data_IF_349393644256
#
_entry.id   IF_349393644256
#
_cell.length_a   1.000
_cell.length_b   1.000
_cell.length_c   1.000
_cell.angle_alpha   90.00
_cell.angle_beta   90.00
_cell.angle_gamma   90.00
#
_symmetry.space_group_name_H-M   'P 1'
#
loop_
_entity.id
_entity.type
_entity.pdbx_description
1 polymer ?
#
# COMPACT_ATOMS: atom_id res chain seq x y z
N UNK A 1 8.35 -1.95 11.98
CA UNK A 1 7.24 -1.50 10.62
C UNK A 1 6.53 -0.93 11.27
N UNK A 2 5.91 -0.36 12.33
CA UNK A 2 5.05 -0.02 13.64
C UNK A 2 4.86 1.36 12.82
N UNK A 3 5.65 2.42 12.09
CA UNK A 3 5.64 3.80 12.09
C UNK A 3 5.39 3.62 10.62
N UNK A 4 5.41 2.36 9.37
CA UNK A 4 4.69 2.81 8.23
C UNK A 4 2.93 1.98 8.10
N UNK A 5 3.09 1.08 9.17
CA UNK A 5 1.86 0.95 9.58
C UNK A 5 0.93 1.56 9.73
N UNK A 6 1.42 2.78 10.42
CA UNK A 6 0.97 3.54 11.61
C UNK A 6 0.43 4.90 10.39
N UNK A 7 1.09 5.39 9.63
CA UNK A 7 1.38 5.79 8.70
C UNK A 7 0.86 5.91 7.01
N UNK A 8 0.79 5.04 6.73
CA UNK A 8 0.73 4.29 5.17
C UNK A 8 0.10 5.31 4.35
N UNK A 9 -1.11 6.03 5.51
CA UNK A 9 -2.01 7.07 4.21
C UNK A 9 -1.21 8.30 4.31
N UNK A 10 -0.18 8.98 5.28
CA UNK A 10 0.76 10.29 4.77
C UNK A 10 1.89 10.19 4.14
N UNK A 11 1.77 11.31 2.98
CA UNK A 11 3.02 11.44 2.22
C UNK A 11 4.42 11.44 2.80
N UNK A 12 4.64 10.02 3.46
CA UNK A 12 6.05 9.54 3.62
C UNK A 12 6.93 9.26 2.86
N UNK A 13 7.95 9.89 3.51
CA UNK A 13 9.41 10.11 2.48
C UNK A 13 10.63 9.57 3.02
N UNK A 14 11.28 8.77 2.59
CA UNK A 14 12.88 8.19 3.08
C UNK A 14 13.44 9.09 3.98
N UNK A 15 13.14 10.45 3.85
CA UNK A 15 14.19 11.30 4.37
C UNK A 15 13.64 11.60 6.07
N UNK A 16 12.67 11.67 5.70
CA UNK A 16 11.44 11.67 7.14
C UNK A 16 11.59 10.58 8.20
N UNK A 17 11.56 9.51 7.47
CA UNK A 17 11.56 8.00 8.13
C UNK A 17 12.86 8.45 8.45
N UNK A 18 14.21 7.95 8.00
CA UNK A 18 15.32 8.54 8.74
C UNK A 18 15.64 9.11 9.37
N UNK A 19 14.68 10.62 9.46
CA UNK A 19 15.01 11.74 10.44
C UNK A 19 14.05 10.94 11.98
N UNK A 20 13.26 10.27 11.56
CA UNK A 20 12.85 10.24 12.76
C UNK A 20 13.20 8.74 13.86
N UNK A 21 14.30 7.86 12.80
CA UNK A 21 14.72 6.54 13.07
C UNK A 21 16.56 7.22 13.78
N UNK A 22 16.33 8.66 13.82
CA UNK A 22 17.95 8.83 13.81
C UNK A 22 19.06 8.71 13.07
N UNK A 23 18.78 8.26 11.50
CA UNK A 23 19.73 7.46 10.58
C UNK A 23 19.73 8.62 9.43
N UNK A 24 20.51 8.16 8.70
CA UNK A 24 20.74 8.94 7.39
C UNK A 24 19.72 8.31 6.63
N UNK A 25 19.81 8.54 5.37
CA UNK A 25 18.51 7.56 4.14
C UNK A 25 19.24 7.03 3.88
N UNK A 26 20.67 6.80 3.69
CA UNK A 26 21.73 5.66 2.78
C UNK A 26 21.44 4.51 4.33
N UNK A 27 21.84 5.18 5.96
CA UNK A 27 21.61 4.34 6.38
C UNK A 27 20.32 2.80 6.79
N UNK A 28 19.41 3.81 6.44
CA UNK A 28 17.71 3.89 6.79
C UNK A 28 17.68 2.31 5.68
N UNK A 29 17.78 3.12 4.23
CA UNK A 29 17.85 2.18 3.15
C UNK A 29 18.57 0.84 3.49
N UNK A 30 19.83 0.63 4.17
CA UNK A 30 20.74 -0.51 4.07
C UNK A 30 19.44 -1.29 5.11
N UNK A 31 19.35 -0.69 5.93
CA UNK A 31 18.31 -1.22 7.42
C UNK A 31 17.79 -2.07 6.59
N UNK A 32 16.73 -1.21 6.02
CA UNK A 32 15.60 -2.30 5.47
C UNK A 32 15.45 -3.09 4.39
N UNK A 33 16.71 -2.82 3.74
CA UNK A 33 16.80 -4.27 2.66
C UNK A 33 17.60 -5.52 3.36
N UNK A 34 18.08 -5.09 4.35
CA UNK A 34 18.68 -6.37 5.37
C UNK A 34 17.69 -6.67 6.10
N UNK A 35 17.08 -6.18 6.06
CA UNK A 35 15.92 -6.87 7.26
C UNK A 35 14.71 -7.09 6.49
N UNK A 36 14.35 -6.97 5.38
CA UNK A 36 13.46 -7.63 4.56
C UNK A 36 13.47 -7.86 3.43
N UNK A 37 15.15 -7.42 2.56
CA UNK A 37 14.99 -8.10 1.62
C UNK A 37 14.57 -6.77 0.93
N UNK A 38 14.05 -6.18 0.63
CA UNK A 38 12.83 -4.68 0.26
C UNK A 38 13.56 -3.69 0.06
N UNK A 39 13.15 -2.53 -0.65
CA UNK A 39 13.37 -1.62 -0.17
C UNK A 39 12.34 -0.81 0.54
N UNK A 40 13.03 0.62 1.16
CA UNK A 40 11.77 1.03 1.84
C UNK A 40 10.07 1.43 1.24
N UNK A 41 10.64 2.03 -0.56
CA UNK A 41 9.26 1.92 -0.98
C UNK A 41 8.76 0.91 -0.88
N UNK A 42 9.31 -0.21 -1.75
CA UNK A 42 8.59 -1.25 -1.90
C UNK A 42 7.49 -1.88 -0.75
N UNK A 43 8.13 -1.63 0.74
CA UNK A 43 7.57 -1.75 1.74
C UNK A 43 6.18 -1.00 2.53
N UNK A 44 6.62 0.18 1.71
CA UNK A 44 5.53 0.76 2.48
C UNK A 44 4.49 0.57 1.02
N UNK A 45 4.71 0.52 -0.20
CA UNK A 45 3.63 0.26 -1.45
C UNK A 45 3.06 -0.96 -0.84
N UNK A 46 3.64 -2.08 -0.11
CA UNK A 46 2.99 -3.51 -0.32
C UNK A 46 1.91 -3.39 1.31
N UNK A 47 2.47 -2.08 2.21
CA UNK A 47 1.21 -2.10 3.47
C UNK A 47 0.23 -1.52 2.90
N UNK A 48 0.29 -0.45 2.00
CA UNK A 48 -0.93 0.40 1.14
C UNK A 48 -1.41 -0.23 0.46
N UNK A 49 -1.10 -1.19 -0.68
CA UNK A 49 -1.90 -2.37 -1.31
C UNK A 49 -2.84 -3.13 -0.19
N UNK A 50 -1.77 -3.48 0.92
CA UNK A 50 -2.71 -4.80 1.45
C UNK A 50 -4.23 -3.75 2.13
N UNK A 51 -3.65 -2.67 2.45
CA UNK A 51 -4.95 -2.03 2.80
C UNK A 51 -5.90 -1.31 2.39
N UNK A 52 -5.71 -1.26 0.72
CA UNK A 52 -6.47 -0.69 -0.56
C UNK A 52 -7.46 -2.49 -0.96
N UNK A 53 -6.81 -2.97 -0.78
CA UNK A 53 -7.08 -4.86 -0.88
C UNK A 53 -8.25 -4.70 -0.19
N UNK A 54 -8.10 -4.68 1.27
CA UNK A 54 -9.36 -4.93 1.95
C UNK A 54 -9.91 -3.63 1.86
N UNK A 55 -9.69 -2.44 1.73
CA UNK A 55 -10.79 -1.82 1.02
C UNK A 55 -11.81 -2.05 0.46
N UNK A 56 -11.40 -2.65 -0.97
CA UNK A 56 -11.76 -2.78 -1.97
C UNK A 56 -12.90 -3.92 -1.90
N UNK A 57 -12.46 -5.17 -1.00
CA UNK A 57 -13.79 -6.00 -0.33
C UNK A 57 -14.43 -5.33 0.55
N UNK A 58 -14.38 -4.88 1.57
CA UNK A 58 -15.16 -4.22 3.06
C UNK A 58 -15.30 -3.33 2.37
N UNK A 59 -15.64 -2.35 1.81
CA UNK A 59 -15.78 -0.57 1.62
C UNK A 59 -17.21 -0.35 -0.11
N UNK A 60 -17.50 0.08 0.37
CA UNK A 60 -18.02 0.32 -1.06
C UNK A 60 -17.58 1.82 -1.61
N UNK A 61 -16.22 2.79 -1.09
CA UNK A 61 -15.79 3.74 -1.29
C UNK A 61 -15.54 3.27 -3.08
N UNK A 62 -15.37 4.46 -3.93
CA UNK A 62 -14.84 4.24 -5.26
C UNK A 62 -13.62 3.74 -4.70
N UNK A 63 -12.97 3.76 -5.94
CA UNK A 63 -11.43 2.98 -6.28
C UNK A 63 -10.17 4.22 -6.18
N UNK A 64 -11.08 5.34 -6.61
CA UNK A 64 -10.28 6.52 -6.35
C UNK A 64 -10.20 7.20 -5.23
N UNK A 65 -10.93 6.72 -4.05
CA UNK A 65 -11.02 7.10 -2.65
C UNK A 65 -10.19 6.41 -1.71
N UNK A 66 -10.20 5.14 -2.57
CA UNK A 66 -9.35 3.67 -1.50
C UNK A 66 -7.90 4.54 -1.76
N UNK A 67 -7.53 4.47 -3.28
CA UNK A 67 -5.99 5.23 -3.95
C UNK A 67 -5.74 6.18 -3.04
N UNK A 68 -6.56 7.36 -2.40
CA UNK A 68 -6.09 8.37 -1.65
C UNK A 68 -5.77 8.07 -0.22
N UNK A 69 -6.93 7.82 -0.10
CA UNK A 69 -7.16 6.90 1.73
C UNK A 69 -5.83 6.35 1.84
N UNK A 70 -5.13 5.41 1.08
CA UNK A 70 -4.24 4.47 1.00
C UNK A 70 -2.40 5.06 0.61
N UNK A 71 -2.75 6.61 0.36
CA UNK A 71 -1.68 7.27 0.50
C UNK A 71 -0.96 7.35 -1.11
N UNK A 72 -1.64 7.02 -2.05
CA UNK A 72 -1.49 7.14 -3.49
C UNK A 72 -2.61 8.48 -3.84
N UNK A 73 -0.96 9.39 -4.48
CA UNK A 73 -1.16 10.88 -5.02
C UNK A 73 -1.56 10.68 -6.23
N UNK A 74 -1.59 9.18 -7.18
CA UNK A 74 -1.78 9.24 -8.84
C UNK A 74 -2.03 7.99 -8.82
N UNK A 75 -3.18 8.41 -9.67
CA UNK A 75 -4.16 6.78 -9.73
C UNK A 75 -3.51 5.62 -10.92
N UNK A 76 -2.71 6.41 -11.82
CA UNK A 76 -2.01 5.53 -12.50
C UNK A 76 -1.18 4.67 -12.47
N UNK A 77 -0.07 5.29 -10.98
CA UNK A 77 0.78 4.98 -10.08
C UNK A 77 0.11 3.71 -9.35
N UNK A 78 -1.01 4.13 -8.68
CA UNK A 78 -1.84 3.15 -8.06
C UNK A 78 -2.37 1.80 -9.05
N UNK A 79 -2.95 2.12 -9.88
CA UNK A 79 -3.79 1.07 -10.69
C UNK A 79 -1.61 0.03 -11.42
N UNK A 80 -0.87 0.70 -11.84
CA UNK A 80 0.32 -0.08 -12.04
C UNK A 80 0.76 -1.00 -10.89
N UNK A 81 1.06 -0.52 -9.71
CA UNK A 81 1.57 -0.75 -8.11
C UNK A 81 0.57 -1.99 -8.14
N UNK A 82 -0.84 -2.01 -7.83
CA UNK A 82 -1.83 -2.71 -7.84
C UNK A 82 -1.90 -3.95 -8.49
N UNK A 83 -1.72 -3.96 -9.77
CA UNK A 83 -1.78 -5.05 -10.30
C UNK A 83 -0.44 -6.08 -10.68
N UNK A 84 0.59 -5.07 -10.56
CA UNK A 84 1.88 -5.79 -10.15
C UNK A 84 1.94 -6.49 -8.78
N UNK A 85 1.35 -6.36 -7.65
CA UNK A 85 1.23 -7.53 -6.50
C UNK A 85 0.04 -8.08 -6.41
N UNK A 86 -0.86 -7.84 -7.24
CA UNK A 86 -2.20 -8.58 -7.15
C UNK A 86 -2.66 -9.13 -8.26
N UNK A 87 -1.75 -8.82 -9.33
CA UNK A 87 -1.93 -9.78 -10.97
C UNK A 87 -3.10 -9.26 -11.35
N UNK A 88 -4.17 -8.15 -10.84
CA UNK A 88 -5.38 -7.67 -11.62
C UNK A 88 -5.46 -6.33 -10.72
N UNK A 89 -6.19 -5.75 -11.62
CA UNK A 89 -6.73 -4.29 -11.56
C UNK A 89 -7.81 -3.97 -10.30
N UNK A 90 -7.40 -2.86 -9.62
CA UNK A 90 -8.81 -3.39 -8.66
C UNK A 90 -10.10 -2.71 -8.85
N UNK A 91 -10.03 -2.58 -9.81
CA UNK A 91 -11.79 -2.92 -10.09
C UNK A 91 -12.16 -4.06 -10.05
N UNK A 92 -11.02 -4.84 -10.95
CA UNK A 92 -11.31 -6.66 -11.54
C UNK A 92 -11.29 -7.22 -10.43
N UNK A 93 -10.47 -6.92 -9.07
CA UNK A 93 -9.90 -7.18 -7.99
C UNK A 93 -11.04 -7.33 -6.97
N UNK A 94 -12.23 -6.08 -7.27
CA UNK A 94 -13.24 -5.95 -6.59
C UNK A 94 -14.80 -6.79 -7.00
N UNK A 95 -14.60 -6.44 -8.37
CA UNK A 95 -15.58 -7.52 -8.64
C UNK A 95 -15.68 -9.18 -8.85
N UNK A 96 -14.36 -9.69 -8.65
CA UNK A 96 -14.40 -11.07 -8.94
C UNK A 96 -14.80 -11.57 -6.88
N UNK A 97 -14.15 -10.26 -5.84
CA UNK A 97 -14.93 -10.73 -5.12
C UNK A 97 -16.46 -10.52 -5.01
N UNK A 98 -17.04 -9.90 -5.42
CA UNK A 98 -18.56 -9.51 -5.34
C UNK A 98 -19.05 -10.30 -6.34
N UNK A 99 -18.63 -10.57 -7.31
CA UNK A 99 -19.33 -11.70 -8.08
C UNK A 99 -19.17 -13.01 -7.50
N UNK A 100 -18.50 -13.46 -7.30
CA UNK A 100 -18.27 -14.87 -6.58
C UNK A 100 -19.12 -15.38 -5.56
N UNK A 101 -19.67 -13.69 -4.98
CA UNK A 101 -21.10 -14.03 -3.74
C UNK A 101 -19.67 -13.98 -2.53
N UNK A 102 -18.93 -14.23 -2.28
CA UNK A 102 -17.66 -14.22 -1.11
C UNK A 102 -17.98 -13.38 -0.05
N UNK A 103 -18.94 -12.05 -0.23
CA UNK A 103 -18.92 -11.04 0.35
C UNK A 103 -20.32 -11.75 1.11
N UNK A 104 -21.02 -12.69 0.92
CA UNK A 104 -22.74 -12.54 1.13
C UNK A 104 -22.61 -13.46 2.65
N UNK A 105 -21.08 -13.99 2.64
CA UNK A 105 -21.21 -14.75 3.97
C UNK A 105 -20.65 -14.50 5.15
N UNK A 106 -20.42 -13.24 4.78
CA UNK A 106 -19.84 -12.08 6.24
C UNK A 106 -20.50 -11.80 7.30
#
# INVERSE_FOLDING_TARGET
MAYVNSHFGQNISLAEAAKLAGMTEVSLSRFFKLRTGKTFIDTLNEVRIGHASRMLIETTHSVNEIAYKCGFNNMSNFNRIFKKKKDSTPKDFRQSYTSTGVRTFV
#
